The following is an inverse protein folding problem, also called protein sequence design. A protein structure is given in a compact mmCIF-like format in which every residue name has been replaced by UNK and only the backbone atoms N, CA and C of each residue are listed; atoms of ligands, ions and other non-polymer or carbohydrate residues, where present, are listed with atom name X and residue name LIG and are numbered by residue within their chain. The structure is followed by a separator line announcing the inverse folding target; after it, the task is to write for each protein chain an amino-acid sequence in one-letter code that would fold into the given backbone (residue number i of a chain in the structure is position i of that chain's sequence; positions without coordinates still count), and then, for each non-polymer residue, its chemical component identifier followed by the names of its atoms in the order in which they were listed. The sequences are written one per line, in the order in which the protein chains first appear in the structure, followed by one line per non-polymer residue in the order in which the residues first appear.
data_IF_061289440035
#
_entry.id   IF_061289440035
#
_cell.length_a   1.000
_cell.length_b   1.000
_cell.length_c   1.000
_cell.angle_alpha   90.00
_cell.angle_beta   90.00
_cell.angle_gamma   90.00
#
_symmetry.space_group_name_H-M   'P 1'
#
loop_
_entity.id
_entity.type
_entity.pdbx_description
1 polymer ?
#
# COMPACT_ATOMS: atom_id res chain seq x y z
N UNK A 1 -31.89 -14.46 -20.75
CA UNK A 1 -32.25 -13.76 -19.38
C UNK A 1 -33.59 -14.02 -19.07
N UNK A 2 -35.03 -14.17 -20.42
CA UNK A 2 -35.94 -14.41 -19.88
C UNK A 2 -36.41 -15.76 -19.76
N UNK A 3 -35.48 -16.67 -20.57
CA UNK A 3 -35.85 -18.13 -20.73
C UNK A 3 -35.33 -18.49 -18.93
N UNK A 4 -33.90 -17.99 -18.39
CA UNK A 4 -33.52 -18.59 -17.22
C UNK A 4 -34.52 -18.11 -16.22
N UNK A 5 -35.36 -17.35 -16.58
CA UNK A 5 -36.61 -16.45 -15.28
C UNK A 5 -37.50 -17.91 -15.34
N UNK A 6 -37.90 -18.14 -16.88
CA UNK A 6 -39.17 -19.17 -16.80
C UNK A 6 -38.69 -20.35 -16.20
N UNK A 7 -37.36 -21.07 -16.42
CA UNK A 7 -36.62 -22.65 -15.88
C UNK A 7 -36.61 -22.45 -14.66
N UNK A 8 -35.71 -21.29 -13.77
CA UNK A 8 -34.99 -21.32 -13.13
C UNK A 8 -35.95 -20.59 -11.83
N UNK A 9 -37.33 -19.83 -12.33
CA UNK A 9 -38.10 -19.14 -11.17
C UNK A 9 -37.20 -17.73 -10.63
N UNK A 10 -35.75 -17.83 -10.99
CA UNK A 10 -34.83 -16.80 -10.41
C UNK A 10 -33.84 -16.32 -11.34
N UNK A 11 -33.21 -14.92 -11.20
CA UNK A 11 -32.33 -14.31 -11.82
C UNK A 11 -31.09 -14.51 -11.41
N UNK A 12 -30.74 -15.19 -10.08
CA UNK A 12 -29.52 -15.48 -9.42
C UNK A 12 -28.22 -16.08 -10.14
N UNK A 13 -29.07 -17.02 -11.57
CA UNK A 13 -27.98 -17.54 -12.33
C UNK A 13 -27.18 -16.35 -13.09
N UNK A 14 -27.79 -15.14 -13.37
CA UNK A 14 -26.97 -14.21 -13.95
C UNK A 14 -26.48 -13.59 -13.10
N UNK A 15 -24.76 -13.48 -13.32
CA UNK A 15 -23.75 -12.92 -12.69
C UNK A 15 -23.45 -11.46 -13.69
N UNK A 16 -22.84 -10.56 -12.83
CA UNK A 16 -22.46 -9.23 -13.47
C UNK A 16 -21.33 -8.99 -12.76
N UNK A 17 -19.96 -9.45 -13.96
CA UNK A 17 -18.72 -9.39 -13.48
C UNK A 17 -18.40 -8.06 -13.90
N UNK A 18 -18.05 -7.09 -12.89
CA UNK A 18 -17.98 -5.47 -13.12
C UNK A 18 -15.76 -5.79 -12.34
N UNK A 19 -15.36 -5.71 -13.43
CA UNK A 19 -13.60 -5.38 -12.95
C UNK A 19 -13.37 -3.78 -13.67
N UNK A 20 -12.21 -3.64 -12.62
CA UNK A 20 -11.91 -1.99 -13.26
C UNK A 20 -11.12 -2.16 -14.47
N UNK A 21 -11.10 -3.00 -15.27
CA UNK A 21 -10.27 -3.20 -16.59
C UNK A 21 -10.86 -2.07 -17.52
N UNK A 22 -12.30 -1.31 -17.22
CA UNK A 22 -12.59 -0.50 -17.96
C UNK A 22 -13.48 0.99 -17.04
N UNK A 23 -12.84 1.52 -16.43
CA UNK A 23 -13.54 2.88 -15.62
C UNK A 23 -14.14 3.81 -16.23
N UNK A 24 -15.00 3.45 -17.45
CA UNK A 24 -15.64 4.67 -18.18
C UNK A 24 -17.15 4.85 -17.62
N UNK A 25 -17.60 5.89 -17.52
CA UNK A 25 -18.56 6.26 -16.99
C UNK A 25 -19.79 5.64 -17.92
N UNK A 26 -20.25 5.30 -19.05
CA UNK A 26 -20.87 4.32 -19.38
C UNK A 26 -21.11 2.82 -18.96
N UNK A 27 -20.41 2.56 -17.99
CA UNK A 27 -19.88 1.27 -17.89
C UNK A 27 -20.96 1.32 -16.69
N UNK A 28 -21.05 2.14 -15.98
CA UNK A 28 -22.29 2.54 -14.92
C UNK A 28 -23.71 2.35 -15.13
N UNK A 29 -23.85 2.95 -16.38
CA UNK A 29 -25.37 2.40 -17.75
C UNK A 29 -25.46 0.80 -17.22
N UNK A 30 -24.75 -0.54 -17.57
CA UNK A 30 -24.80 -1.50 -17.54
C UNK A 30 -25.29 -1.90 -16.22
N UNK A 31 -24.54 -1.65 -15.41
CA UNK A 31 -24.82 -1.75 -13.27
C UNK A 31 -26.52 -1.48 -13.63
N UNK A 32 -26.64 -0.22 -13.84
CA UNK A 32 -27.86 0.84 -14.07
C UNK A 32 -29.19 -0.54 -14.26
N UNK A 33 -28.78 -0.84 -15.62
CA UNK A 33 -29.94 -1.69 -16.46
C UNK A 33 -30.01 -3.18 -15.73
N UNK A 34 -28.58 -3.98 -15.53
CA UNK A 34 -28.54 -4.88 -14.66
C UNK A 34 -29.18 -4.84 -12.97
N UNK A 35 -29.25 -4.07 -12.60
CA UNK A 35 -30.33 -3.30 -11.21
C UNK A 35 -31.71 -3.52 -11.87
N UNK A 36 -31.97 -3.02 -12.71
CA UNK A 36 -33.53 -2.75 -13.24
C UNK A 36 -33.75 -3.57 -13.48
N UNK A 37 -33.29 -5.34 -14.40
CA UNK A 37 -33.66 -6.39 -14.04
C UNK A 37 -33.52 -7.28 -12.85
N UNK A 38 -34.16 -6.82 -11.40
CA UNK A 38 -33.92 -7.00 -10.36
C UNK A 38 -32.70 -7.82 -9.50
N UNK A 39 -33.21 -8.86 -8.63
CA UNK A 39 -32.14 -9.20 -8.16
C UNK A 39 -31.50 -10.43 -8.81
N UNK A 40 -29.77 -10.09 -9.28
CA UNK A 40 -29.03 -10.41 -10.05
C UNK A 40 -27.88 -10.64 -8.99
N UNK A 41 -27.05 -11.99 -9.53
CA UNK A 41 -25.61 -11.96 -8.80
C UNK A 41 -24.50 -11.31 -9.28
N UNK A 42 -24.01 -10.57 -7.89
CA UNK A 42 -22.57 -9.69 -8.11
C UNK A 42 -21.70 -10.37 -7.65
N UNK A 43 -20.59 -9.69 -8.06
CA UNK A 43 -19.02 -10.17 -7.60
C UNK A 43 -18.50 -9.12 -6.46
N UNK A 44 -18.57 -9.50 -4.98
CA UNK A 44 -18.08 -8.77 -4.20
C UNK A 44 -16.00 -8.51 -4.36
N UNK A 45 -15.79 -7.02 -3.74
CA UNK A 45 -14.39 -7.05 -3.90
C UNK A 45 -13.77 -7.09 -5.19
N UNK A 46 -12.01 -6.90 -5.47
CA UNK A 46 -11.49 -6.48 -6.82
C UNK A 46 -9.96 -7.04 -6.47
N UNK A 47 -9.64 -8.08 -7.38
CA UNK A 47 -8.49 -8.92 -6.89
C UNK A 47 -7.57 -7.68 -7.35
N UNK A 48 -7.69 -6.30 -7.26
CA UNK A 48 -6.34 -5.30 -7.48
C UNK A 48 -6.04 -4.85 -6.00
N UNK A 49 -6.74 -3.93 -5.57
CA UNK A 49 -6.32 -3.16 -4.43
C UNK A 49 -7.20 -3.25 -2.92
N UNK A 50 -7.79 -4.26 -2.39
CA UNK A 50 -8.98 -4.07 -1.75
C UNK A 50 -8.39 -4.33 0.22
N UNK A 51 -7.28 -5.19 0.10
CA UNK A 51 -6.46 -5.17 1.55
C UNK A 51 -6.38 -3.42 1.71
N UNK A 52 -4.82 -3.04 0.39
CA UNK A 52 -4.84 -1.61 0.74
C UNK A 52 -5.80 -0.41 0.99
N UNK A 53 -6.96 -1.37 0.67
CA UNK A 53 -8.73 -0.22 0.77
C UNK A 53 -8.99 -0.27 2.17
N UNK A 54 -9.47 -1.69 2.57
CA UNK A 54 -9.60 -2.29 3.78
C UNK A 54 -8.88 -1.44 5.10
N UNK A 55 -7.07 -1.87 4.63
CA UNK A 55 -6.11 -0.99 5.81
C UNK A 55 -6.38 0.35 6.10
N UNK A 56 -6.75 1.11 4.69
CA UNK A 56 -6.80 2.40 4.80
C UNK A 56 -8.38 3.11 5.33
N UNK A 57 -9.47 2.19 5.21
CA UNK A 57 -10.48 2.31 5.62
C UNK A 57 -10.70 2.19 7.13
N UNK A 58 -9.34 1.33 7.86
CA UNK A 58 -9.30 0.87 9.28
C UNK A 58 -8.76 2.17 9.93
N UNK A 59 -7.87 2.67 9.31
CA UNK A 59 -6.64 3.26 9.99
C UNK A 59 -7.32 4.82 9.70
N UNK A 60 -8.01 5.01 8.49
CA UNK A 60 -8.31 6.54 8.77
C UNK A 60 -9.63 6.56 8.03
N UNK A 61 -10.16 5.63 8.05
CA UNK A 61 -12.01 5.97 7.67
C UNK A 61 -12.36 6.07 6.19
N UNK A 62 -11.35 6.09 5.64
CA UNK A 62 -11.67 6.03 3.82
C UNK A 62 -10.18 6.03 3.26
N UNK A 63 -10.16 5.96 2.03
CA UNK A 63 -8.96 6.07 1.30
C UNK A 63 -8.83 7.14 0.36
N UNK A 64 -7.54 8.09 1.20
CA UNK A 64 -7.12 9.02 0.88
C UNK A 64 -5.55 8.66 -0.23
N UNK A 65 -5.29 9.22 -0.89
CA UNK A 65 -3.82 9.22 -1.76
C UNK A 65 -4.02 11.29 -2.66
N UNK A 66 -2.28 11.25 -2.29
CA UNK A 66 -2.46 12.41 -2.79
C UNK A 66 -2.14 12.72 -4.16
N UNK A 67 -1.74 14.17 -5.11
CA UNK A 67 -1.57 13.91 -6.21
C UNK A 67 -0.72 13.67 -6.87
N UNK A 68 -0.31 12.85 -7.62
CA UNK A 68 0.68 12.21 -8.25
C UNK A 68 1.90 13.18 -8.35
N UNK A 69 1.13 14.55 -8.95
CA UNK A 69 2.05 15.87 -9.19
C UNK A 69 2.42 16.67 -8.06
N UNK A 70 2.16 15.92 -6.65
CA UNK A 70 3.01 16.13 -5.45
C UNK A 70 3.83 15.84 -5.34
N UNK A 71 4.33 14.40 -5.85
CA UNK A 71 5.35 13.78 -5.14
C UNK A 71 6.29 14.59 -6.21
N UNK A 72 6.77 15.45 -6.49
CA UNK A 72 7.79 16.35 -6.71
C UNK A 72 8.71 17.69 -6.22
N UNK A 73 7.74 17.41 -4.93
CA UNK A 73 7.88 18.22 -3.17
C UNK A 73 8.52 17.40 -2.31
N UNK A 74 8.52 16.15 -2.40
CA UNK A 74 9.03 14.97 -1.54
C UNK A 74 10.57 15.47 -1.42
N UNK A 75 11.30 14.98 -0.23
CA UNK A 75 12.58 14.92 0.02
C UNK A 75 13.01 13.75 0.57
N UNK A 76 12.03 12.56 0.68
CA UNK A 76 12.10 11.59 0.24
C UNK A 76 10.97 10.47 -0.24
N UNK A 77 11.49 9.43 -0.92
CA UNK A 77 10.02 8.87 -1.61
C UNK A 77 10.33 6.98 -1.13
N UNK A 78 9.68 6.53 -0.65
CA UNK A 78 9.69 5.32 -0.21
C UNK A 78 8.75 4.24 -1.44
N UNK A 79 9.19 3.55 -2.32
CA UNK A 79 8.39 2.65 -3.29
C UNK A 79 8.83 0.78 -2.73
N UNK A 80 7.82 1.15 -2.42
CA UNK A 80 7.35 -0.30 -2.14
C UNK A 80 6.30 -1.37 -2.01
N UNK A 81 7.10 -2.47 -3.22
CA UNK A 81 6.55 -3.50 -3.94
C UNK A 81 5.53 -2.84 -4.90
N UNK A 82 6.61 -2.08 -5.24
CA UNK A 82 5.77 -1.18 -6.62
C UNK A 82 6.61 -0.75 -7.66
N UNK A 83 6.67 -1.24 -8.67
CA UNK A 83 7.50 -0.74 -9.94
C UNK A 83 6.65 0.41 -11.11
N UNK A 84 6.55 1.51 -10.61
CA UNK A 84 6.43 2.48 -11.31
C UNK A 84 7.20 2.60 -12.62
N UNK A 85 8.00 2.43 -12.74
CA UNK A 85 8.48 2.25 -14.37
C UNK A 85 8.03 1.43 -15.01
N UNK A 86 7.33 0.66 -14.91
CA UNK A 86 6.43 -0.81 -15.52
C UNK A 86 4.89 0.13 -15.58
N UNK A 87 4.02 0.08 -14.21
CA UNK A 87 2.82 0.30 -14.13
C UNK A 87 2.09 1.16 -14.15
N UNK A 88 3.23 2.29 -13.91
CA UNK A 88 2.94 3.61 -13.65
C UNK A 88 3.57 4.83 -14.44
N UNK A 89 4.52 4.83 -15.42
CA UNK A 89 5.37 5.33 -16.40
C UNK A 89 4.79 6.52 -16.51
N UNK A 90 3.91 7.16 -16.63
CA UNK A 90 3.29 8.59 -16.36
C UNK A 90 3.54 8.87 -15.04
N UNK A 91 3.87 8.70 -13.74
CA UNK A 91 4.19 9.04 -12.61
C UNK A 91 5.88 8.66 -12.39
N UNK A 92 6.72 8.54 -12.84
CA UNK A 92 8.07 8.67 -12.94
C UNK A 92 8.71 9.34 -13.17
N UNK A 93 8.24 11.00 -13.62
CA UNK A 93 8.64 11.88 -13.99
C UNK A 93 8.51 12.72 -13.08
N UNK A 94 7.63 12.38 -11.98
CA UNK A 94 7.30 12.84 -10.61
C UNK A 94 8.52 12.53 -10.14
N UNK A 95 8.89 11.29 -9.91
CA UNK A 95 9.64 10.82 -9.12
C UNK A 95 11.25 11.36 -9.33
N UNK A 96 11.12 11.35 -10.76
CA UNK A 96 13.17 12.48 -11.40
C UNK A 96 12.81 13.36 -11.38
N UNK A 97 11.83 14.30 -11.48
CA UNK A 97 11.87 15.52 -10.79
C UNK A 97 12.29 15.90 -9.42
N UNK A 98 11.73 14.70 -8.37
CA UNK A 98 12.30 15.26 -7.07
C UNK A 98 13.54 14.50 -6.79
N UNK A 99 13.42 13.90 -7.54
CA UNK A 99 15.35 13.14 -7.23
C UNK A 99 16.40 14.20 -7.77
N UNK A 100 15.69 15.19 -8.72
CA UNK A 100 16.77 15.88 -9.69
C UNK A 100 16.81 17.10 -8.64
N UNK A 101 15.59 17.41 -7.46
CA UNK A 101 15.54 18.41 -6.25
C UNK A 101 16.41 18.21 -5.05
N UNK A 102 16.97 16.95 -5.01
CA UNK A 102 17.63 16.66 -4.45
C UNK A 102 16.83 15.75 -3.21
N UNK A 103 15.71 14.63 -4.23
CA UNK A 103 15.01 13.77 -3.12
C UNK A 103 15.57 12.61 -3.03
N UNK A 104 16.05 11.66 -1.72
CA UNK A 104 16.37 10.06 -2.27
C UNK A 104 15.28 9.57 -2.18
N UNK A 105 15.44 8.22 -3.01
CA UNK A 105 14.91 7.36 -3.62
C UNK A 105 15.16 6.07 -3.08
N UNK A 106 13.79 5.47 -2.18
CA UNK A 106 14.36 4.10 -1.69
C UNK A 106 13.52 2.88 -2.61
N UNK A 107 13.66 2.11 -2.66
CA UNK A 107 13.09 0.97 -3.60
C UNK A 107 12.94 -0.51 -2.79
N UNK A 108 11.99 -1.24 -2.02
CA UNK A 108 12.03 -1.95 -1.23
C UNK A 108 10.70 -3.00 -2.23
N UNK A 109 11.94 -4.08 -3.10
CA UNK A 109 10.83 -5.48 -3.90
C UNK A 109 11.86 -6.34 -3.77
N UNK A 110 11.07 -7.13 -3.65
CA UNK A 110 11.91 -8.91 -3.75
C UNK A 110 12.76 -8.90 -5.05
N UNK A 111 12.34 -8.19 -5.80
CA UNK A 111 12.70 -8.13 -7.26
C UNK A 111 13.65 -6.69 -7.43
N UNK A 112 14.62 -6.76 -8.33
CA UNK A 112 15.42 -6.03 -8.69
C UNK A 112 14.71 -5.44 -10.18
N UNK A 113 13.55 -4.48 -9.74
CA UNK A 113 12.52 -4.44 -10.81
C UNK A 113 13.38 -2.95 -11.68
N UNK A 114 12.68 -2.26 -12.78
CA UNK A 114 13.23 -1.20 -13.35
C UNK A 114 13.40 0.09 -12.34
N UNK A 115 12.27 0.15 -11.85
CA UNK A 115 12.06 1.21 -10.71
C UNK A 115 13.35 1.16 -9.64
N UNK A 116 13.55 -0.34 -8.93
CA UNK A 116 14.95 -0.20 -8.11
C UNK A 116 16.16 -0.06 -8.77
N UNK A 117 16.36 -0.53 -10.43
CA UNK A 117 17.69 0.03 -10.93
C UNK A 117 17.90 1.92 -11.38
N UNK A 118 17.03 2.81 -10.71
CA UNK A 118 16.93 3.86 -10.60
C UNK A 118 17.00 4.40 -9.31
N UNK A 119 16.80 3.65 -8.20
CA UNK A 119 16.54 3.98 -7.30
C UNK A 119 17.77 4.28 -6.42
N UNK A 120 18.02 5.35 -5.33
CA UNK A 120 19.36 5.46 -4.68
C UNK A 120 19.69 4.81 -3.63
N UNK A 121 18.61 4.05 -3.48
CA UNK A 121 18.64 2.69 -2.00
C UNK A 121 17.41 1.67 -2.83
N UNK A 122 17.83 0.15 -3.08
CA UNK A 122 17.27 -0.64 -3.08
C UNK A 122 17.42 -1.75 -2.30
N UNK A 123 16.79 -2.51 -1.35
CA UNK A 123 16.46 -3.15 -0.16
C UNK A 123 15.98 -4.57 -0.66
N UNK A 124 16.08 -5.80 -1.19
CA UNK A 124 15.65 -7.02 -1.23
C UNK A 124 15.32 -7.50 -0.27
N UNK A 125 14.15 -7.18 0.39
CA UNK A 125 13.08 -7.86 0.88
C UNK A 125 13.19 -9.75 0.81
N UNK A 126 12.81 -10.54 1.86
CA UNK A 126 12.01 -11.69 1.29
C UNK A 126 10.53 -11.46 1.04
N UNK A 127 10.09 -12.16 0.05
CA UNK A 127 8.25 -11.90 -0.14
C UNK A 127 7.63 -11.89 0.75
N UNK A 128 6.36 -11.44 1.50
CA UNK A 128 5.87 -11.49 2.35
C UNK A 128 6.39 -10.91 3.68
N UNK A 129 7.22 -10.38 3.47
CA UNK A 129 7.98 -10.10 5.29
C UNK A 129 7.88 -8.78 5.35
N UNK A 130 6.75 -7.53 4.52
CA UNK A 130 6.68 -6.13 4.50
C UNK A 130 6.49 -5.93 6.02
N UNK A 131 5.56 -6.61 6.45
CA UNK A 131 4.84 -6.70 7.95
C UNK A 131 5.73 -6.62 8.88
N UNK A 132 6.72 -7.61 8.95
CA UNK A 132 8.00 -7.53 9.92
C UNK A 132 8.91 -6.33 9.72
N UNK A 133 9.74 -5.89 8.94
CA UNK A 133 10.44 -4.64 8.33
C UNK A 133 9.28 -3.03 9.01
N UNK A 134 8.27 -3.15 8.33
CA UNK A 134 7.20 -2.26 8.94
C UNK A 134 7.37 -2.51 10.71
N UNK A 135 7.01 -3.46 11.48
CA UNK A 135 7.12 -3.27 12.73
C UNK A 135 8.59 -3.16 13.27
N UNK A 136 9.49 -3.49 12.32
CA UNK A 136 11.05 -3.53 13.12
C UNK A 136 11.17 -2.02 12.85
N UNK A 137 10.86 -1.29 11.86
CA UNK A 137 11.17 0.32 11.74
C UNK A 137 10.16 0.68 12.97
N UNK A 138 8.70 0.66 13.13
CA UNK A 138 8.55 1.10 14.17
C UNK A 138 9.00 1.27 15.75
N UNK A 139 9.36 -0.43 16.02
CA UNK A 139 10.09 -0.60 16.79
C UNK A 139 11.43 0.03 17.19
N UNK A 140 12.24 0.52 16.27
CA UNK A 140 13.50 1.01 16.01
C UNK A 140 12.89 2.36 16.34
N UNK A 141 11.86 3.41 16.20
CA UNK A 141 11.36 4.63 16.11
C UNK A 141 11.29 4.51 17.70
N UNK A 142 10.49 3.57 18.26
CA UNK A 142 9.80 3.53 19.97
C UNK A 142 11.34 3.19 20.32
N UNK A 143 12.11 2.82 20.16
CA UNK A 143 13.60 2.60 21.21
C UNK A 143 14.50 3.59 20.72
N UNK A 144 14.40 4.41 19.55
CA UNK A 144 14.96 6.08 20.00
C UNK A 144 14.17 7.02 20.52
N UNK A 145 13.05 6.89 20.62
CA UNK A 145 12.03 8.17 21.50
C UNK A 145 11.91 8.96 20.08
N UNK A 146 12.15 8.77 18.81
CA UNK A 146 11.68 9.59 17.43
C UNK A 146 9.97 9.53 17.06
N UNK A 147 9.28 9.05 18.08
CA UNK A 147 8.16 9.18 17.89
C UNK A 147 7.70 10.72 18.53
N UNK A 148 6.56 10.85 17.54
CA UNK A 148 6.22 12.24 17.60
C UNK A 148 4.59 12.11 18.52
N UNK A 149 4.94 12.08 19.89
CA UNK A 149 4.04 12.30 20.94
C UNK A 149 3.03 12.83 20.72
N UNK A 150 3.37 14.46 20.17
CA UNK A 150 1.54 15.18 20.39
C UNK A 150 0.80 14.15 19.24
N UNK A 151 1.38 13.76 18.07
CA UNK A 151 0.78 13.26 17.40
C UNK A 151 0.06 11.82 17.76
N UNK A 152 0.77 11.17 18.32
CA UNK A 152 0.02 9.64 18.75
C UNK A 152 -0.81 10.04 19.72
N UNK A 153 -1.11 10.81 20.86
CA UNK A 153 -1.56 11.20 21.76
C UNK A 153 -3.20 11.98 21.33
N UNK A 154 -3.29 12.64 20.59
CA UNK A 154 -4.19 13.17 19.69
C UNK A 154 -4.98 12.89 18.94
N UNK A 155 -4.43 12.52 17.94
CA UNK A 155 -4.52 11.80 16.35
C UNK A 155 -4.62 10.14 16.29
N UNK A 156 -4.10 9.73 17.14
CA UNK A 156 -3.80 8.06 17.27
C UNK A 156 -5.15 7.11 18.46
N UNK A 157 -5.53 6.36 17.56
CA UNK A 157 -5.95 5.39 18.76
C UNK A 157 -5.10 4.36 19.68
N UNK A 158 -5.22 3.40 20.32
CA UNK A 158 -4.78 2.13 20.99
C UNK A 158 -2.86 2.51 20.85
N UNK A 159 -2.34 3.59 20.93
CA UNK A 159 -0.41 3.61 20.70
C UNK A 159 0.17 3.10 21.99
N UNK A 160 -0.78 3.65 23.44
CA UNK A 160 0.20 2.80 24.37
C UNK A 160 0.03 0.92 24.15
N UNK A 161 -0.57 0.51 23.67
CA UNK A 161 -1.13 -1.16 23.58
C UNK A 161 -0.04 -1.49 22.60
N UNK A 162 -0.38 -0.71 21.55
CA UNK A 162 0.85 -0.73 19.97
C UNK A 162 2.44 -0.75 20.58
N UNK A 163 2.71 0.57 21.79
CA UNK A 163 4.12 0.50 21.75
C UNK A 163 4.50 -0.86 22.52
N UNK A 164 3.67 -1.17 23.67
CA UNK A 164 3.69 -2.23 24.59
C UNK A 164 4.26 -3.50 23.52
N UNK A 165 3.18 -3.83 22.68
CA UNK A 165 3.68 -4.88 22.04
C UNK A 165 4.38 -5.02 21.43
N UNK A 166 5.43 -3.74 20.23
CA UNK A 166 6.30 -3.60 20.19
C UNK A 166 7.57 -4.03 21.10
N UNK A 167 7.32 -3.20 22.35
CA UNK A 167 8.47 -3.28 23.15
C UNK A 167 8.74 -4.84 23.81
N UNK A 168 7.52 -5.40 23.74
CA UNK A 168 7.62 -7.00 24.30
C UNK A 168 7.77 -7.97 22.93
N UNK A 169 7.51 -8.02 22.24
CA UNK A 169 7.13 -8.80 21.26
C UNK A 169 8.00 -8.86 19.61
N UNK A 170 8.54 -7.39 19.56
CA UNK A 170 9.26 -7.25 17.95
C UNK A 170 10.50 -6.97 18.71
N UNK A 171 11.77 -7.24 18.08
CA UNK A 171 13.10 -6.78 18.07
C UNK A 171 13.23 -6.23 16.91
N UNK A 172 14.42 -6.21 16.33
CA UNK A 172 15.15 -5.05 15.16
C UNK A 172 15.93 -6.24 14.47
N UNK A 173 16.43 -6.96 15.38
CA UNK A 173 16.86 -8.25 14.82
C UNK A 173 16.12 -9.57 14.30
N UNK A 174 15.14 -9.29 15.36
CA UNK A 174 13.65 -10.32 14.69
C UNK A 174 13.39 -10.33 13.40
N UNK A 175 12.99 -8.67 12.88
CA UNK A 175 12.47 -8.46 11.78
C UNK A 175 13.96 -8.14 10.57
N UNK A 176 15.12 -8.15 10.98
CA UNK A 176 16.01 -8.46 9.81
C UNK A 176 16.07 -9.67 9.61
N UNK A 177 16.25 -10.73 10.47
CA UNK A 177 15.65 -12.03 10.06
C UNK A 177 14.83 -12.71 9.22
N UNK A 178 13.66 -12.28 9.74
CA UNK A 178 12.38 -12.16 8.54
C UNK A 178 12.46 -11.97 7.46
N UNK A 179 13.02 -10.65 7.65
CA UNK A 179 13.34 -9.85 5.76
C UNK A 179 14.06 -10.25 5.42
N UNK A 180 15.55 -10.88 5.63
CA UNK A 180 16.45 -11.29 5.09
C UNK A 180 17.43 -9.84 4.35
N UNK A 181 17.12 -8.54 5.97
CA UNK A 181 18.00 -7.78 5.66
C UNK A 181 19.22 -8.04 6.84
N UNK A 182 19.93 -6.79 6.88
CA UNK A 182 20.62 -6.73 8.08
C UNK A 182 20.58 -5.82 9.32
N UNK A 183 20.23 -5.98 10.16
CA UNK A 183 19.57 -5.03 11.21
C UNK A 183 20.22 -2.92 11.11
N UNK A 184 21.59 -3.34 10.69
CA UNK A 184 21.92 -1.95 10.58
C UNK A 184 21.34 -1.29 9.44
N UNK A 185 20.45 -1.85 8.52
CA UNK A 185 19.97 -1.12 7.38
C UNK A 185 18.62 -0.73 7.74
N UNK A 186 17.76 -1.50 8.88
CA UNK A 186 16.74 -0.76 9.39
C UNK A 186 16.31 0.22 10.07
N UNK A 187 17.21 0.79 10.53
CA UNK A 187 17.57 1.56 11.54
C UNK A 187 17.63 2.87 10.98
N UNK A 188 18.81 2.94 10.10
CA UNK A 188 19.26 3.88 9.05
C UNK A 188 17.84 4.55 8.22
N UNK A 189 17.01 3.48 7.60
CA UNK A 189 15.95 3.12 6.92
C UNK A 189 15.05 4.02 7.81
N UNK A 190 14.68 3.98 8.85
CA UNK A 190 13.62 4.14 9.62
C UNK A 190 13.85 5.85 9.98
N UNK A 191 14.89 6.07 10.37
CA UNK A 191 15.62 7.59 10.59
C UNK A 191 15.87 8.30 9.54
N UNK A 192 16.12 7.96 8.48
CA UNK A 192 16.11 8.79 7.52
C UNK A 192 14.92 9.44 7.15
N UNK A 193 13.85 8.11 7.09
CA UNK A 193 12.04 8.71 6.34
C UNK A 193 11.70 9.65 7.30
N UNK A 194 12.27 9.62 8.45
CA UNK A 194 10.99 9.76 9.78
C UNK A 194 11.63 11.43 9.69
N UNK A 195 12.76 11.87 9.50
CA UNK A 195 13.95 12.56 10.03
C UNK A 195 13.41 14.33 8.98
N UNK A 196 12.50 13.36 7.58
CA UNK A 196 12.17 14.54 6.50
C UNK A 196 11.20 15.15 5.90
N UNK A 197 10.49 16.03 5.81
CA UNK A 197 9.06 16.10 5.32
C UNK A 197 9.24 17.52 4.10
N UNK A 198 8.43 17.11 3.18
CA UNK A 198 7.72 15.46 2.66
C UNK A 198 8.23 14.43 2.71
N UNK A 199 7.71 13.07 3.04
CA UNK A 199 8.36 11.98 2.78
C UNK A 199 6.93 10.76 2.28
N UNK A 200 6.42 10.80 1.01
CA UNK A 200 5.42 9.78 0.66
C UNK A 200 6.10 8.53 0.70
N UNK A 201 5.24 7.11 0.95
CA UNK A 201 5.60 6.43 0.79
C UNK A 201 4.49 5.99 -0.06
N UNK A 202 5.04 5.31 -1.17
CA UNK A 202 3.75 4.49 -2.26
C UNK A 202 3.77 3.32 -2.13
N UNK A 203 2.58 2.74 -1.74
CA UNK A 203 2.78 0.95 -1.50
C UNK A 203 2.06 0.36 -2.65
N UNK A 204 2.49 -0.31 -3.17
CA UNK A 204 2.36 -1.26 -4.68
C UNK A 204 1.15 -2.55 -4.27
N UNK A 205 0.84 -2.93 -5.58
CA UNK A 205 0.31 -4.42 -5.37
C UNK A 205 1.14 -5.27 -4.87
N UNK A 206 2.31 -5.48 -4.86
CA UNK A 206 3.57 -6.20 -4.07
C UNK A 206 2.86 -6.67 -2.56
N UNK A 207 2.54 -5.47 -1.59
CA UNK A 207 2.75 -5.65 -0.51
C UNK A 207 1.21 -5.71 -0.12
N UNK A 208 0.10 -5.65 -1.21
CA UNK A 208 -1.16 -6.09 -1.09
C UNK A 208 -1.98 -7.15 -1.50
N UNK A 209 -1.02 -7.88 -2.20
CA UNK A 209 -1.52 -9.13 -2.75
C UNK A 209 -0.79 -10.48 -2.20
N UNK A 210 -1.04 -10.72 -1.21
CA UNK A 210 -0.68 -11.92 -0.30
C UNK A 210 -1.71 -12.22 1.13
N UNK A 211 -1.36 -13.11 2.02
CA UNK A 211 -2.61 -13.42 2.82
C UNK A 211 -2.72 -12.86 4.04
N UNK A 212 -1.89 -12.09 4.08
CA UNK A 212 -1.39 -10.80 5.51
C UNK A 212 -0.89 -9.08 4.82
N UNK A 213 -1.35 -8.86 3.23
CA UNK A 213 -1.26 -7.72 2.60
C UNK A 213 -2.35 -6.49 3.14
#
# INVERSE_FOLDING_TARGET
LLEIQKYVGSRLGLALTKYSGKCGVLNYAVEGMMSSLGYTTRFAGTPCWPAGIDAQNYDMGDMWCNAPEDMVKAKYIIVWGANPAWCSMHSMKYIYQAREKGAKVVVIDPLLSQTAAKADLYLRVRPGSDGALALGMARHLVDKGLVDQDFVNNDAHGYPEFEAYLRNNVTVEWAAEICGLSAQVMGPLAEEFTAVWPAPLWRGCGVRRHVSG
#
